data_IF_427681268319
#
_entry.id   IF_427681268319
#
_cell.length_a   1.000
_cell.length_b   1.000
_cell.length_c   1.000
_cell.angle_alpha   90.00
_cell.angle_beta   90.00
_cell.angle_gamma   90.00
#
_symmetry.space_group_name_H-M   'P 1'
#
loop_
_entity.id
_entity.type
_entity.pdbx_description
1 polymer ?
#
# COMPACT_ATOMS: atom_id res chain seq x y z
N UNK A 1 -13.21 10.05 14.43
CA UNK A 1 -12.05 11.12 13.41
C UNK A 1 -10.99 11.07 13.20
N UNK A 2 -10.39 10.75 14.29
CA UNK A 2 -8.71 10.38 14.27
C UNK A 2 -8.21 9.33 13.63
N UNK A 3 -9.09 8.13 13.80
CA UNK A 3 -8.46 6.79 13.15
C UNK A 3 -8.60 6.68 12.09
N UNK A 4 -9.58 7.21 11.42
CA UNK A 4 -9.78 6.96 9.97
C UNK A 4 -8.60 7.83 9.13
N UNK A 5 -8.70 8.96 10.05
CA UNK A 5 -7.88 10.47 9.35
C UNK A 5 -6.43 9.43 9.98
N UNK A 6 -5.71 8.43 10.41
CA UNK A 6 -4.37 7.92 10.33
C UNK A 6 -4.78 6.99 9.60
N UNK A 7 -5.77 5.99 9.12
CA UNK A 7 -5.71 4.97 8.18
C UNK A 7 -5.55 5.55 6.58
N UNK A 8 -6.10 7.23 6.54
CA UNK A 8 -6.10 7.65 5.50
C UNK A 8 -4.68 8.00 5.13
N UNK A 9 -4.02 8.56 5.91
CA UNK A 9 -2.74 8.60 6.39
C UNK A 9 -1.81 7.44 5.46
N UNK A 10 -2.24 6.16 6.33
CA UNK A 10 -1.30 5.23 5.66
C UNK A 10 -1.65 4.42 4.51
N UNK A 11 -2.89 4.63 3.99
CA UNK A 11 -3.23 4.20 2.59
C UNK A 11 -2.47 5.09 1.83
N UNK A 12 -2.23 6.55 2.05
CA UNK A 12 -0.91 7.21 0.81
C UNK A 12 -0.15 6.90 0.80
N UNK A 13 0.59 6.52 2.21
CA UNK A 13 2.13 5.48 2.25
C UNK A 13 2.17 4.46 1.16
N UNK A 14 1.05 3.69 1.63
CA UNK A 14 0.89 2.40 0.91
C UNK A 14 0.92 2.55 -0.89
N UNK A 15 0.08 3.70 -1.02
CA UNK A 15 0.46 3.98 -2.44
C UNK A 15 1.56 4.45 -3.17
N UNK A 16 2.26 5.24 -2.19
CA UNK A 16 3.18 5.68 -2.66
C UNK A 16 4.50 4.87 -2.49
N UNK A 17 4.63 3.89 -1.82
CA UNK A 17 5.23 2.44 -1.58
C UNK A 17 5.38 1.99 -2.95
N UNK A 18 3.93 1.71 -3.23
CA UNK A 18 3.20 0.44 -4.57
C UNK A 18 4.05 1.34 -5.60
N UNK A 19 3.66 2.72 -6.02
CA UNK A 19 4.32 3.40 -7.15
C UNK A 19 5.91 3.57 -7.11
N UNK A 20 6.60 3.62 -5.83
CA UNK A 20 8.03 3.49 -5.92
C UNK A 20 8.44 2.04 -6.50
N UNK A 21 8.11 0.94 -5.83
CA UNK A 21 8.06 -0.48 -6.43
C UNK A 21 8.25 -0.99 -7.37
N UNK A 22 7.29 -0.33 -8.23
CA UNK A 22 6.60 -0.48 -9.67
C UNK A 22 8.03 0.25 -10.52
N UNK A 23 8.59 1.58 -9.92
CA UNK A 23 9.08 2.61 -10.76
C UNK A 23 11.04 1.64 -10.59
N UNK A 24 10.41 1.24 -9.48
CA UNK A 24 11.94 0.50 -9.06
C UNK A 24 12.68 -1.04 -9.75
N UNK A 25 11.04 -1.71 -9.66
CA UNK A 25 11.26 -3.00 -10.88
C UNK A 25 11.72 -3.17 -12.22
N UNK A 26 11.24 -1.70 -12.71
CA UNK A 26 11.86 -1.45 -13.53
C UNK A 26 13.04 -0.92 -14.41
N UNK A 27 13.66 -0.11 -13.08
CA UNK A 27 14.58 0.42 -13.35
C UNK A 27 15.54 -0.84 -12.93
N UNK A 28 15.55 -1.55 -12.03
CA UNK A 28 16.23 -2.73 -11.29
C UNK A 28 16.44 -4.18 -11.57
N UNK A 29 15.61 -4.33 -13.06
CA UNK A 29 16.08 -5.75 -13.04
C UNK A 29 16.26 -6.86 -12.24
N UNK A 30 17.59 -6.78 -12.17
CA UNK A 30 18.62 -7.56 -10.83
C UNK A 30 17.62 -7.84 -9.71
N UNK A 31 16.96 -6.98 -9.17
CA UNK A 31 16.74 -6.98 -7.98
C UNK A 31 15.32 -7.05 -8.09
N UNK A 32 14.35 -7.60 -9.28
CA UNK A 32 12.43 -7.19 -9.75
C UNK A 32 12.04 -8.17 -8.75
N UNK A 33 12.50 -9.54 -8.63
CA UNK A 33 11.85 -10.66 -7.79
C UNK A 33 11.82 -9.95 -6.24
N UNK A 34 12.51 -9.45 -5.37
CA UNK A 34 12.83 -8.93 -4.31
C UNK A 34 11.72 -7.85 -4.34
N UNK A 35 11.63 -6.58 -5.27
CA UNK A 35 10.51 -5.78 -5.37
C UNK A 35 9.23 -6.33 -5.65
N UNK A 36 9.18 -6.93 -6.58
CA UNK A 36 7.65 -7.65 -6.90
C UNK A 36 7.09 -8.40 -5.35
N UNK A 37 8.33 -9.21 -4.46
CA UNK A 37 7.72 -9.68 -3.34
C UNK A 37 7.16 -8.18 -2.21
N UNK A 38 7.75 -7.57 -2.17
CA UNK A 38 7.36 -6.25 -1.82
C UNK A 38 6.49 -5.73 -1.93
N UNK A 39 6.41 -4.88 -3.30
CA UNK A 39 5.17 -4.77 -4.34
C UNK A 39 3.82 -5.20 -3.68
N UNK A 40 4.26 -6.88 -3.57
CA UNK A 40 2.94 -7.64 -3.34
C UNK A 40 2.55 -7.21 -2.20
N UNK A 41 3.14 -6.92 -0.82
CA UNK A 41 2.82 -6.83 0.56
C UNK A 41 2.10 -5.38 0.21
N UNK A 42 2.76 -4.85 -0.17
CA UNK A 42 2.29 -3.42 0.23
C UNK A 42 0.61 -3.19 -0.57
N UNK A 43 0.36 -3.93 -1.84
CA UNK A 43 -1.09 -4.07 -2.10
C UNK A 43 -1.94 -5.07 -1.09
N UNK A 44 -1.38 -5.94 -0.25
CA UNK A 44 -2.30 -6.64 1.07
C UNK A 44 -2.28 -5.85 2.18
N UNK A 45 -1.88 -5.13 1.77
CA UNK A 45 -1.44 -3.81 3.11
C UNK A 45 -2.95 -2.45 2.84
N UNK A 46 -2.86 -2.29 1.64
CA UNK A 46 -3.62 -1.13 0.59
C UNK A 46 -4.92 -1.65 1.13
N UNK A 47 -5.20 -3.01 0.86
CA UNK A 47 -6.71 -4.21 0.84
C UNK A 47 -7.09 -4.15 2.06
N UNK A 48 -6.10 -4.67 3.14
CA UNK A 48 -6.41 -4.37 4.82
C UNK A 48 -6.92 -3.32 5.04
N UNK A 49 -6.30 -1.87 4.68
CA UNK A 49 -6.53 -0.92 5.30
C UNK A 49 -7.96 -0.17 4.84
N UNK A 50 -8.16 -0.39 3.39
CA UNK A 50 -9.46 -0.02 2.45
C UNK A 50 -10.70 -0.64 3.07
N UNK A 51 -10.31 -2.26 3.55
CA UNK A 51 -11.66 -2.69 3.95
C UNK A 51 -11.96 -2.52 5.49
N UNK A 52 -11.13 -1.70 6.25
CA UNK A 52 -11.36 -1.29 7.84
C UNK A 52 -11.51 0.44 7.63
N UNK A 53 -11.50 1.07 7.25
CA UNK A 53 -11.58 2.36 6.77
C UNK A 53 -13.40 2.01 6.20
N UNK A 54 -13.64 1.11 5.44
CA UNK A 54 -14.67 0.66 5.18
C UNK A 54 -15.72 0.14 6.07
N UNK A 55 -15.35 -0.89 7.38
CA UNK A 55 -16.04 -1.16 8.72
C UNK A 55 -16.78 0.33 9.65
N UNK A 56 -15.09 1.00 9.27
CA UNK A 56 -15.46 2.55 10.41
C UNK A 56 -16.53 3.24 9.95
N UNK A 57 -16.66 2.95 8.16
CA UNK A 57 -17.61 4.07 7.87
C UNK A 57 -19.35 3.64 7.44
N UNK A 58 -19.26 2.38 8.13
CA UNK A 58 -20.19 1.13 7.64
C UNK A 58 -21.43 1.79 8.81
N UNK A 59 -22.60 2.73 9.13
CA UNK A 59 -22.99 3.29 9.96
C UNK A 59 -24.35 1.73 10.71
#
# INVERSE_FOLDING_TARGET
MLAIEALKLALEKENGSIALYKKLTNAHPEIADLLSDLLNEEYKHKKKIEEKISELTKD
#
